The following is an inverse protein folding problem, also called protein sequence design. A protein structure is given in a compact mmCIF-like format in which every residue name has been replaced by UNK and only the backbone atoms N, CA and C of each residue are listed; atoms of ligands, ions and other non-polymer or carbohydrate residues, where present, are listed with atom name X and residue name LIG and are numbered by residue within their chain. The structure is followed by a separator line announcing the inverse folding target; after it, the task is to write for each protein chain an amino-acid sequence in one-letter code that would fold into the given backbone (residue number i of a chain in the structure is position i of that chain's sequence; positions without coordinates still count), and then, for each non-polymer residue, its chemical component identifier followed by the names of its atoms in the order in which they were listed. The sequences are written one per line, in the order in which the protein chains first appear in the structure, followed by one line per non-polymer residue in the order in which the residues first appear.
data_IF_453693994282
#
_entry.id   IF_453693994282
#
_cell.length_a   1.000
_cell.length_b   1.000
_cell.length_c   1.000
_cell.angle_alpha   90.00
_cell.angle_beta   90.00
_cell.angle_gamma   90.00
#
_symmetry.space_group_name_H-M   'P 1'
#
loop_
_entity.id
_entity.type
_entity.pdbx_description
1 polymer ?
#
# COMPACT_ATOMS: atom_id res chain seq x y z
N UNK A 1 -0.89 -46.88 45.60
CA UNK A 1 -1.94 -45.91 45.28
C UNK A 1 -0.88 -45.00 44.34
N UNK A 2 -0.24 -44.89 43.23
CA UNK A 2 -0.62 -44.69 42.05
C UNK A 2 -2.36 -43.79 41.97
N UNK A 3 -1.92 -43.04 41.25
CA UNK A 3 -1.56 -42.96 39.65
C UNK A 3 -1.10 -41.73 39.10
N UNK A 4 0.34 -41.54 38.42
CA UNK A 4 0.48 -41.19 37.39
C UNK A 4 -0.64 -40.66 36.07
N UNK A 5 -0.39 -39.49 35.50
CA UNK A 5 -1.40 -38.84 34.49
C UNK A 5 -0.48 -38.04 33.90
N UNK A 6 0.51 -38.11 33.07
CA UNK A 6 1.09 -37.41 32.52
C UNK A 6 0.20 -36.49 31.27
N UNK A 7 -0.45 -36.03 30.78
CA UNK A 7 -1.24 -35.37 29.37
C UNK A 7 -0.21 -33.83 28.93
N UNK A 8 -0.01 -34.65 27.55
CA UNK A 8 0.60 -34.16 27.17
C UNK A 8 -0.27 -32.53 25.73
N UNK A 9 -0.04 -31.46 26.37
CA UNK A 9 -0.72 -30.42 25.54
C UNK A 9 0.34 -29.15 25.71
N UNK A 10 1.06 -29.26 24.91
CA UNK A 10 1.53 -28.21 23.64
C UNK A 10 1.67 -26.96 24.03
N UNK A 11 2.85 -26.26 24.21
CA UNK A 11 3.56 -25.54 23.77
C UNK A 11 2.35 -24.14 23.50
N UNK A 12 1.69 -23.32 24.05
CA UNK A 12 1.04 -22.14 23.96
C UNK A 12 1.93 -21.19 23.68
N UNK A 13 3.02 -21.16 23.40
CA UNK A 13 4.33 -20.00 23.27
C UNK A 13 4.74 -20.22 21.38
N UNK A 14 4.21 -20.97 20.80
CA UNK A 14 4.66 -21.03 19.49
C UNK A 14 3.68 -20.43 18.22
N UNK A 15 2.73 -20.79 18.64
CA UNK A 15 1.09 -20.38 18.34
C UNK A 15 1.16 -18.88 17.59
N UNK A 16 1.51 -18.12 18.67
CA UNK A 16 1.65 -16.36 18.64
C UNK A 16 2.19 -15.58 18.19
N UNK A 17 3.22 -16.19 17.20
CA UNK A 17 4.14 -15.57 16.66
C UNK A 17 3.66 -15.39 14.99
N UNK A 18 2.69 -16.39 14.53
CA UNK A 18 1.68 -16.14 13.55
C UNK A 18 0.69 -16.25 12.97
N UNK A 19 0.27 -14.76 13.38
CA UNK A 19 -1.15 -14.48 13.08
C UNK A 19 -0.98 -12.66 13.10
N UNK A 20 -1.44 -12.58 12.45
CA UNK A 20 -1.52 -10.89 11.76
C UNK A 20 -0.55 -9.87 12.46
N UNK A 21 0.20 -9.66 12.36
CA UNK A 21 -0.23 -8.00 12.38
C UNK A 21 -0.93 -6.92 11.90
N UNK A 22 -1.33 -6.78 13.12
CA UNK A 22 -2.90 -5.64 12.62
C UNK A 22 -1.89 -4.39 11.92
N UNK A 23 -2.33 -4.66 10.61
CA UNK A 23 -1.84 -4.23 9.66
C UNK A 23 -3.00 -2.88 9.76
N UNK A 24 -2.63 -1.51 10.19
CA UNK A 24 -3.16 -0.47 10.49
C UNK A 24 -2.90 0.33 8.75
N UNK A 25 -4.16 -0.25 8.40
CA UNK A 25 -4.04 0.39 6.86
C UNK A 25 -4.09 1.92 7.29
N UNK A 26 -3.07 2.78 6.60
CA UNK A 26 -2.88 3.39 6.64
C UNK A 26 -3.92 4.97 5.78
N UNK A 27 -5.50 4.82 6.16
CA UNK A 27 -6.42 5.67 5.55
C UNK A 27 -6.34 6.79 5.68
N UNK A 28 -6.27 7.26 5.15
CA UNK A 28 -5.80 8.82 5.00
C UNK A 28 -4.28 9.57 4.87
N UNK A 29 -2.98 8.62 4.72
CA UNK A 29 -1.98 8.94 4.25
C UNK A 29 -1.88 9.47 2.61
N UNK A 30 -2.13 10.54 2.19
CA UNK A 30 -1.74 11.01 0.70
C UNK A 30 -0.24 10.91 0.36
N UNK A 31 0.76 10.39 1.04
CA UNK A 31 2.47 10.23 0.76
C UNK A 31 2.59 8.75 -0.08
N UNK A 32 2.68 8.99 -1.15
CA UNK A 32 3.23 7.67 -1.74
C UNK A 32 4.00 7.08 -1.45
N UNK A 33 5.07 7.61 -1.19
CA UNK A 33 6.68 7.45 -0.86
C UNK A 33 5.90 5.98 -0.01
N UNK A 34 5.11 6.61 1.10
CA UNK A 34 4.53 5.75 2.82
C UNK A 34 3.93 4.47 1.89
N UNK A 35 2.63 4.80 1.28
CA UNK A 35 2.41 3.42 0.42
C UNK A 35 2.95 2.81 -0.17
N UNK A 36 4.24 3.22 -0.89
CA UNK A 36 5.21 2.20 -1.51
C UNK A 36 5.80 1.45 -0.40
N UNK A 37 6.36 2.38 0.40
CA UNK A 37 7.27 1.12 1.15
C UNK A 37 6.33 0.25 2.11
N UNK A 38 5.23 0.70 2.60
CA UNK A 38 4.25 -0.40 3.11
C UNK A 38 3.75 -1.55 2.56
N UNK A 39 3.72 -1.46 1.09
CA UNK A 39 3.32 -2.39 -0.38
C UNK A 39 1.96 -2.41 -0.13
N UNK A 40 1.29 -1.19 -0.16
CA UNK A 40 -0.13 -0.44 -0.04
C UNK A 40 -0.56 0.15 -1.03
N UNK A 41 0.49 0.37 -2.09
CA UNK A 41 0.24 1.39 -2.79
C UNK A 41 -0.05 0.33 -4.89
N UNK A 42 -1.06 0.87 -5.04
CA UNK A 42 -1.74 0.25 -5.91
C UNK A 42 -1.53 0.96 -7.79
N UNK A 43 -0.69 0.39 -8.23
CA UNK A 43 0.10 1.38 -9.24
C UNK A 43 -0.99 1.49 -10.01
N UNK A 44 -0.83 3.01 -10.29
CA UNK A 44 -1.70 3.44 -11.49
C UNK A 44 -0.63 4.01 -12.30
N UNK A 45 0.36 4.12 -12.86
CA UNK A 45 1.61 4.92 -13.34
C UNK A 45 1.32 5.10 -14.30
N UNK A 46 0.51 3.16 -15.45
CA UNK A 46 0.10 3.71 -16.90
C UNK A 46 -0.64 4.49 -16.97
N UNK A 47 -1.83 4.75 -16.33
CA UNK A 47 -2.50 5.73 -16.42
C UNK A 47 -2.22 7.11 -16.13
N UNK A 48 -1.44 7.30 -16.04
CA UNK A 48 -0.63 8.75 -15.68
C UNK A 48 0.27 8.76 -16.57
N UNK A 49 0.81 8.37 -17.20
CA UNK A 49 1.56 7.95 -18.50
C UNK A 49 0.88 8.38 -19.22
N UNK A 50 -0.33 7.69 -19.64
CA UNK A 50 -1.81 7.89 -20.72
C UNK A 50 -2.02 9.25 -20.63
N UNK A 51 -2.38 10.03 -18.86
CA UNK A 51 -2.69 11.22 -19.13
C UNK A 51 -1.92 12.67 -19.66
N UNK A 52 -0.28 12.50 -19.21
CA UNK A 52 0.52 13.42 -19.86
C UNK A 52 0.60 13.16 -21.19
N UNK A 53 0.54 12.09 -21.69
CA UNK A 53 0.54 11.92 -23.50
C UNK A 53 -0.97 12.23 -23.97
N UNK A 54 -1.80 12.51 -23.24
CA UNK A 54 -2.93 12.70 -23.72
C UNK A 54 -2.89 14.48 -23.66
N UNK A 55 -3.26 15.35 -24.90
CA UNK A 55 -3.19 16.66 -24.89
C UNK A 55 -4.24 17.57 -24.30
N UNK A 56 -4.91 16.72 -23.24
CA UNK A 56 -6.23 17.24 -22.72
C UNK A 56 -6.15 18.52 -21.74
N UNK A 57 -6.65 19.49 -21.62
CA UNK A 57 -6.52 20.69 -21.24
C UNK A 57 -6.92 20.30 -19.88
N UNK A 58 -7.98 19.71 -19.69
CA UNK A 58 -8.86 19.83 -18.66
C UNK A 58 -9.27 18.62 -17.92
N UNK A 59 -8.47 17.47 -16.92
CA UNK A 59 -9.35 16.34 -16.29
C UNK A 59 -10.11 16.42 -14.95
N UNK A 60 -10.96 15.77 -14.97
CA UNK A 60 -12.19 15.96 -13.69
C UNK A 60 -12.00 14.49 -13.14
N UNK A 61 -11.82 14.86 -11.70
CA UNK A 61 -11.70 13.69 -10.66
C UNK A 61 -12.86 13.98 -9.97
N UNK A 62 -13.82 12.84 -10.41
CA UNK A 62 -15.28 13.20 -9.67
C UNK A 62 -15.13 12.85 -8.25
N UNK A 63 -15.69 13.20 -7.42
CA UNK A 63 -15.44 13.46 -5.99
C UNK A 63 -16.05 12.46 -4.83
N UNK A 64 -15.87 11.14 -5.13
CA UNK A 64 -16.00 9.96 -4.01
C UNK A 64 -15.14 10.24 -3.15
N UNK A 65 -15.74 9.81 -1.75
CA UNK A 65 -14.91 10.10 -0.73
C UNK A 65 -13.65 8.96 -0.16
N UNK A 66 -12.64 9.62 0.13
CA UNK A 66 -11.38 8.35 0.04
C UNK A 66 -11.10 7.84 -0.75
N UNK A 67 -11.58 7.76 -2.37
CA UNK A 67 -11.49 7.34 -3.52
C UNK A 67 -9.39 7.63 -3.69
N UNK A 68 -8.41 7.95 -2.99
CA UNK A 68 -7.20 8.17 -2.77
C UNK A 68 -6.98 9.49 -4.32
N UNK A 69 -7.83 10.58 -4.16
CA UNK A 69 -7.56 11.57 -4.91
C UNK A 69 -6.40 12.00 -4.43
N UNK A 70 -5.97 12.63 -2.94
CA UNK A 70 -4.38 13.29 -2.72
C UNK A 70 -3.29 12.27 -3.10
N UNK A 71 -3.24 11.27 -3.10
CA UNK A 71 -2.55 9.69 -2.83
C UNK A 71 -2.52 9.87 -4.52
N UNK A 72 -3.09 9.90 -5.75
CA UNK A 72 -2.82 10.15 -7.33
C UNK A 72 -2.19 11.35 -7.42
N UNK A 73 -2.70 12.52 -6.59
CA UNK A 73 -1.84 14.29 -6.82
C UNK A 73 -0.45 13.98 -6.64
N UNK A 74 -0.27 13.79 -5.33
CA UNK A 74 1.32 13.37 -4.88
C UNK A 74 1.89 12.40 -5.71
N UNK A 75 1.46 11.14 -6.48
CA UNK A 75 1.97 10.73 -7.37
C UNK A 75 2.30 11.07 -8.54
N UNK A 76 1.46 12.02 -9.00
CA UNK A 76 2.03 12.62 -10.31
C UNK A 76 2.70 13.96 -10.01
N UNK A 77 2.96 14.30 -8.48
CA UNK A 77 3.76 15.73 -8.24
C UNK A 77 5.21 14.68 -8.10
N UNK A 78 4.80 13.52 -7.80
CA UNK A 78 6.66 12.86 -7.55
C UNK A 78 6.98 12.17 -8.58
N UNK A 79 6.20 11.74 -9.81
CA UNK A 79 6.70 11.29 -11.12
C UNK A 79 7.13 12.90 -11.96
N UNK A 80 6.63 14.32 -12.32
CA UNK A 80 7.04 15.33 -12.66
C UNK A 80 8.13 15.72 -11.81
N UNK A 81 8.57 15.74 -10.41
CA UNK A 81 10.40 15.91 -9.78
C UNK A 81 10.92 14.88 -10.80
N UNK A 82 10.25 13.98 -11.52
CA UNK A 82 11.58 13.07 -11.77
C UNK A 82 11.78 12.17 -10.92
N UNK A 83 11.28 11.29 -9.66
CA UNK A 83 11.28 10.94 -8.34
C UNK A 83 12.02 9.04 -9.17
N UNK A 84 11.94 8.81 -10.16
CA UNK A 84 12.19 7.57 -10.50
C UNK A 84 12.26 6.57 -9.89
N UNK A 85 13.17 6.71 -8.85
CA UNK A 85 13.99 5.94 -8.09
C UNK A 85 12.85 5.10 -7.33
N UNK A 86 11.98 6.01 -6.76
CA UNK A 86 10.44 5.68 -5.99
C UNK A 86 9.19 4.41 -6.69
N UNK A 87 9.44 4.69 -7.65
CA UNK A 87 8.65 3.87 -8.58
C UNK A 87 9.24 2.70 -9.14
N UNK A 88 9.97 2.01 -8.80
CA UNK A 88 10.92 0.79 -8.90
C UNK A 88 10.00 -0.16 -8.89
N UNK A 89 9.76 -1.17 -10.08
CA UNK A 89 9.03 -2.27 -10.48
C UNK A 89 7.03 -2.00 -10.36
N UNK A 90 6.95 -0.26 -10.71
CA UNK A 90 5.71 0.11 -11.37
C UNK A 90 5.85 0.37 -12.98
N UNK A 91 4.84 0.51 -13.58
CA UNK A 91 4.94 0.24 -14.90
C UNK A 91 5.85 1.87 -15.69
N UNK A 92 5.54 3.06 -14.76
CA UNK A 92 6.58 3.88 -15.24
C UNK A 92 7.57 3.76 -15.09
N UNK A 93 8.97 2.95 -14.83
CA UNK A 93 10.09 2.39 -14.14
C UNK A 93 10.96 2.10 -15.64
#
# INVERSE_FOLDING_TARGET
MAYKKEDKRIDKGKAKEMIVQDSDIPIGSPDVKEMIAQKLYADKTAYITKLFKTNGIYYFFIRPRRFGKSLLLDTIDQIAKGNKRLFKGCNIY
#
